data_IF_102107838301
#
_entry.id   IF_102107838301
#
_cell.length_a   1.000
_cell.length_b   1.000
_cell.length_c   1.000
_cell.angle_alpha   90.00
_cell.angle_beta   90.00
_cell.angle_gamma   90.00
#
_symmetry.space_group_name_H-M   'P 1'
#
loop_
_entity.id
_entity.type
_entity.pdbx_description
1 polymer ?
#
# COMPACT_ATOMS: atom_id res chain seq x y z
N UNK A 1 18.20 -8.39 -17.22
CA UNK A 1 18.34 -8.70 -15.29
C UNK A 1 16.49 -8.81 -15.14
N UNK A 2 15.99 -10.01 -14.69
CA UNK A 2 14.94 -10.69 -14.36
C UNK A 2 14.80 -9.55 -12.61
N UNK A 3 13.97 -8.64 -13.16
CA UNK A 3 13.52 -7.76 -12.03
C UNK A 3 12.57 -8.74 -11.09
N UNK A 4 12.86 -9.51 -9.91
CA UNK A 4 12.29 -10.20 -9.40
C UNK A 4 10.90 -9.32 -8.51
N UNK A 5 9.73 -10.20 -9.67
CA UNK A 5 8.24 -9.72 -8.42
C UNK A 5 8.28 -10.34 -7.28
N UNK A 6 8.05 -9.39 -6.05
CA UNK A 6 8.34 -9.78 -5.13
C UNK A 6 7.17 -11.01 -5.34
N UNK A 7 7.42 -12.11 -4.85
CA UNK A 7 6.70 -13.01 -4.23
C UNK A 7 5.47 -12.70 -3.44
N UNK A 8 4.32 -12.61 -3.52
CA UNK A 8 3.04 -13.11 -2.06
C UNK A 8 3.63 -12.94 -1.19
N UNK A 9 4.43 -13.95 -1.17
CA UNK A 9 5.07 -14.65 0.00
C UNK A 9 5.92 -13.00 0.63
N UNK A 10 6.39 -12.47 0.11
CA UNK A 10 7.30 -11.22 0.82
C UNK A 10 6.58 -10.63 0.96
N UNK A 11 5.23 -9.74 0.63
CA UNK A 11 4.53 -9.02 1.07
C UNK A 11 3.85 -9.50 2.46
N UNK A 12 3.30 -10.81 2.83
CA UNK A 12 3.05 -11.44 3.88
C UNK A 12 4.11 -11.43 4.55
N UNK A 13 5.03 -11.42 4.63
CA UNK A 13 6.41 -11.46 5.57
C UNK A 13 6.26 -10.31 6.13
N UNK A 14 6.62 -9.10 5.14
CA UNK A 14 6.33 -7.43 5.54
C UNK A 14 5.22 -7.33 6.61
N UNK A 15 4.34 -7.73 6.15
CA UNK A 15 2.92 -7.90 7.03
C UNK A 15 2.78 -8.12 7.90
N UNK A 16 3.33 -9.43 8.68
CA UNK A 16 3.85 -10.40 9.60
C UNK A 16 5.23 -8.92 10.62
N UNK A 17 5.65 -8.93 9.74
CA UNK A 17 6.64 -8.08 10.70
C UNK A 17 6.25 -6.18 10.69
N UNK A 18 5.64 -5.74 10.30
CA UNK A 18 4.77 -4.59 10.64
C UNK A 18 4.34 -4.86 11.58
N UNK A 19 3.01 -5.88 11.82
CA UNK A 19 2.37 -6.20 13.27
C UNK A 19 3.02 -6.10 14.40
N UNK A 20 4.39 -6.93 14.60
CA UNK A 20 5.29 -7.11 15.20
C UNK A 20 6.01 -6.41 15.78
N UNK A 21 6.31 -4.80 14.86
CA UNK A 21 6.77 -3.91 15.27
C UNK A 21 5.84 -2.91 15.69
N UNK A 22 4.85 -3.10 15.13
CA UNK A 22 3.86 -1.87 16.14
C UNK A 22 3.37 -2.72 17.46
N UNK A 23 3.22 -3.61 17.49
CA UNK A 23 2.25 -4.58 18.94
C UNK A 23 3.66 -3.88 19.89
N UNK A 24 5.12 -4.13 19.20
CA UNK A 24 6.18 -3.96 20.44
C UNK A 24 5.95 -2.42 20.62
N UNK A 25 6.39 -1.70 19.72
CA UNK A 25 6.24 -0.01 19.89
C UNK A 25 5.41 0.36 20.92
N UNK A 26 4.01 -0.27 20.75
CA UNK A 26 2.51 0.44 21.57
C UNK A 26 2.72 -0.22 22.72
N UNK A 27 3.60 -1.64 23.19
CA UNK A 27 3.44 -2.29 24.75
C UNK A 27 4.42 -1.37 25.05
N UNK A 28 5.65 -0.68 24.55
CA UNK A 28 6.18 -0.06 25.04
C UNK A 28 6.10 1.32 25.33
N UNK A 29 5.41 1.88 24.76
CA UNK A 29 4.51 3.60 24.75
C UNK A 29 3.67 3.86 25.75
N UNK A 30 2.67 2.55 25.78
CA UNK A 30 1.57 2.82 26.89
C UNK A 30 1.90 2.54 28.17
N UNK A 31 1.59 4.16 28.83
CA UNK A 31 1.94 4.14 30.26
C UNK A 31 0.60 2.78 30.85
N UNK A 32 1.60 2.12 31.50
CA UNK A 32 0.79 0.94 32.67
C UNK A 32 0.23 1.93 33.34
N UNK A 33 -1.12 1.80 33.19
CA UNK A 33 -2.00 2.55 34.52
C UNK A 33 -1.78 1.83 35.92
N UNK A 34 -0.70 1.22 36.16
CA UNK A 34 -0.35 1.50 37.35
C UNK A 34 1.27 1.57 37.55
N UNK A 35 1.51 2.56 39.01
CA UNK A 35 2.93 2.61 39.34
C UNK A 35 3.53 1.46 39.55
N UNK A 36 3.13 0.50 39.47
CA UNK A 36 4.33 -0.62 39.79
C UNK A 36 4.84 -1.36 38.39
N UNK A 37 6.72 -0.91 38.44
CA UNK A 37 6.87 -1.99 37.44
C UNK A 37 6.88 -3.51 37.31
N UNK A 38 6.02 -3.99 38.44
CA UNK A 38 5.98 -5.43 38.40
C UNK A 38 4.91 -5.53 37.36
N UNK A 39 4.32 -5.03 37.21
CA UNK A 39 2.93 -5.49 35.86
C UNK A 39 3.37 -5.34 34.51
N UNK A 40 4.23 -5.18 34.20
CA UNK A 40 4.53 -5.61 32.67
C UNK A 40 4.70 -7.29 32.57
N UNK A 41 3.44 -7.08 31.68
CA UNK A 41 3.53 -8.56 31.00
C UNK A 41 4.83 -9.39 30.56
N UNK A 42 4.99 -10.40 31.16
CA UNK A 42 6.21 -11.19 30.72
C UNK A 42 6.43 -10.91 29.46
N UNK A 43 7.74 -10.94 28.41
CA UNK A 43 7.80 -11.13 27.13
C UNK A 43 7.71 -12.34 26.68
N UNK A 44 7.45 -13.53 27.41
CA UNK A 44 6.93 -14.93 26.93
C UNK A 44 5.12 -14.66 26.50
N UNK A 45 4.17 -13.94 27.11
CA UNK A 45 2.77 -13.39 27.57
C UNK A 45 2.67 -12.88 26.11
N UNK A 46 3.65 -11.46 26.17
CA UNK A 46 3.54 -10.45 25.29
C UNK A 46 3.90 -11.52 23.68
N UNK A 47 4.99 -11.84 23.40
CA UNK A 47 5.08 -13.31 22.61
C UNK A 47 3.75 -13.90 21.90
N UNK A 48 3.48 -14.53 23.02
CA UNK A 48 1.68 -15.31 22.36
C UNK A 48 0.85 -14.45 22.33
N UNK A 49 0.39 -13.25 22.76
CA UNK A 49 -0.34 -12.36 22.19
C UNK A 49 0.05 -11.74 20.93
N UNK A 50 0.72 -11.26 20.49
CA UNK A 50 1.36 -11.08 19.24
C UNK A 50 1.37 -12.06 17.81
N UNK A 51 1.44 -13.42 18.56
CA UNK A 51 1.27 -14.39 17.63
C UNK A 51 -0.06 -14.72 17.53
N UNK A 52 -1.09 -14.58 18.70
CA UNK A 52 -2.79 -14.73 18.63
C UNK A 52 -2.81 -13.53 17.26
N UNK A 53 -2.74 -12.52 17.47
CA UNK A 53 -2.65 -11.17 16.74
C UNK A 53 -2.44 -11.71 15.40
N UNK A 54 -1.27 -12.17 14.78
CA UNK A 54 -0.71 -12.64 13.52
C UNK A 54 -1.66 -13.44 13.00
N UNK A 55 -1.86 -14.98 13.79
CA UNK A 55 -2.97 -15.64 13.24
C UNK A 55 -3.71 -15.17 12.73
N UNK A 56 -4.67 -14.54 13.50
CA UNK A 56 -6.03 -14.03 13.30
C UNK A 56 -5.86 -13.28 11.86
N UNK A 57 -5.05 -11.95 12.21
CA UNK A 57 -5.20 -11.43 10.79
C UNK A 57 -4.62 -11.96 9.61
N UNK A 58 -3.85 -13.38 9.50
CA UNK A 58 -3.57 -14.33 8.59
C UNK A 58 -5.06 -14.77 7.91
N UNK A 59 -5.74 -15.53 9.05
CA UNK A 59 -6.82 -16.17 8.86
C UNK A 59 -8.13 -15.42 8.33
N UNK A 60 -7.83 -13.83 8.42
CA UNK A 60 -9.02 -12.64 7.98
C UNK A 60 -8.60 -12.62 6.63
N UNK A 61 -7.34 -12.20 6.19
CA UNK A 61 -6.25 -11.98 5.00
C UNK A 61 -7.06 -13.02 3.89
N UNK A 62 -6.81 -14.27 4.49
CA UNK A 62 -7.08 -15.65 3.75
C UNK A 62 -8.58 -16.14 3.06
N UNK A 63 -9.16 -15.51 4.19
CA UNK A 63 -10.77 -15.30 3.89
C UNK A 63 -11.30 -14.24 2.71
N UNK A 64 -10.40 -13.29 2.79
CA UNK A 64 -10.71 -11.78 2.06
C UNK A 64 -10.02 -12.28 0.81
N UNK A 65 -9.47 -13.04 0.39
CA UNK A 65 -8.23 -14.18 -0.56
C UNK A 65 -7.23 -12.35 -0.90
N UNK A 66 -6.86 -11.03 -0.11
CA UNK A 66 -6.09 -10.45 -0.16
C UNK A 66 -4.51 -10.85 -0.97
N UNK A 67 -3.95 -12.37 -0.30
CA UNK A 67 -3.20 -12.39 -1.36
C UNK A 67 -2.82 -13.06 -2.63
N UNK A 68 -4.53 -12.72 -3.24
CA UNK A 68 -4.42 -12.81 -4.93
C UNK A 68 -4.27 -11.36 -5.32
N UNK A 69 -4.40 -10.53 -4.75
CA UNK A 69 -4.56 -9.60 -5.15
C UNK A 69 -2.87 -8.80 -5.72
N UNK A 70 -2.40 -8.60 -7.07
CA UNK A 70 -1.80 -8.13 -7.63
C UNK A 70 -1.05 -6.58 -7.31
N UNK A 71 -0.69 -6.26 -6.32
CA UNK A 71 -0.41 -5.16 -5.44
C UNK A 71 0.29 -3.91 -6.89
N UNK A 72 0.50 -4.61 -8.17
CA UNK A 72 0.83 -3.36 -8.84
C UNK A 72 0.04 -2.83 -9.45
N UNK A 73 -1.15 -3.58 -9.81
CA UNK A 73 -2.28 -2.73 -10.53
C UNK A 73 -3.56 -2.52 -9.55
N UNK A 74 -3.49 -3.32 -7.92
CA UNK A 74 -4.67 -2.89 -7.06
C UNK A 74 -5.47 -1.28 -7.05
N UNK A 75 -6.57 -1.44 -7.16
CA UNK A 75 -7.45 -0.46 -7.02
C UNK A 75 -7.77 0.02 -5.48
N UNK A 76 -8.62 1.00 -5.13
CA UNK A 76 -9.04 1.27 -4.11
C UNK A 76 -10.06 0.38 -3.44
N UNK A 77 -10.78 -0.78 -4.36
CA UNK A 77 -10.93 -1.65 -3.22
C UNK A 77 -10.12 -2.59 -3.11
N UNK A 78 -9.14 -3.15 -3.51
CA UNK A 78 -7.87 -4.10 -3.53
C UNK A 78 -7.21 -3.36 -2.07
N UNK A 79 -7.31 -1.98 -1.55
CA UNK A 79 -7.29 -1.40 -0.17
C UNK A 79 -8.20 -1.47 0.55
N UNK A 80 -9.33 -1.29 0.58
CA UNK A 80 -10.54 -1.95 1.40
C UNK A 80 -10.43 -3.29 1.82
N UNK A 81 -10.36 -4.16 0.74
CA UNK A 81 -10.19 -5.88 1.28
C UNK A 81 -8.79 -5.54 2.37
N UNK A 82 -7.74 -5.12 2.08
CA UNK A 82 -6.87 -5.39 3.08
C UNK A 82 -6.91 -4.30 4.32
N UNK A 83 -7.58 -3.29 4.51
CA UNK A 83 -8.05 -2.96 5.79
C UNK A 83 -9.21 -3.68 6.52
N UNK A 84 -10.23 -4.01 5.87
CA UNK A 84 -11.40 -5.21 5.99
C UNK A 84 -10.82 -6.49 6.84
N UNK A 85 -9.58 -7.13 6.35
CA UNK A 85 -8.93 -7.97 6.43
C UNK A 85 -8.34 -7.58 7.76
N UNK A 86 -7.66 -6.73 8.19
CA UNK A 86 -6.75 -6.42 9.52
C UNK A 86 -7.65 -6.06 10.28
N UNK A 87 -8.50 -4.99 9.89
CA UNK A 87 -9.98 -4.80 11.06
C UNK A 87 -10.33 -6.58 11.42
N UNK A 88 -10.77 -7.08 10.97
CA UNK A 88 -11.32 -8.25 11.17
C UNK A 88 -10.36 -9.43 11.85
N UNK A 89 -9.49 -9.58 11.69
CA UNK A 89 -8.31 -10.09 12.41
C UNK A 89 -8.36 -9.35 13.89
N UNK A 90 -8.37 -8.20 14.19
CA UNK A 90 -7.99 -7.16 15.39
C UNK A 90 -9.30 -7.54 16.10
N UNK A 91 -10.44 -8.13 15.17
CA UNK A 91 -11.74 -8.13 16.23
C UNK A 91 -11.62 -9.85 16.46
N UNK A 92 -11.09 -10.39 15.56
CA UNK A 92 -11.12 -12.01 16.45
C UNK A 92 -10.03 -12.07 17.66
N UNK A 93 -9.23 -11.73 17.21
CA UNK A 93 -7.67 -11.57 18.56
C UNK A 93 -8.83 -10.61 19.71
N UNK A 94 -9.39 -9.66 20.05
CA UNK A 94 -10.23 -9.36 21.04
C UNK A 94 -11.01 -10.29 21.81
N UNK A 95 -11.83 -11.42 21.19
CA UNK A 95 -12.31 -12.18 21.14
C UNK A 95 -11.72 -13.38 22.01
N UNK A 96 -10.50 -13.71 21.31
CA UNK A 96 -9.19 -14.64 21.53
C UNK A 96 -9.03 -14.20 23.15
N UNK A 97 -8.35 -12.72 22.94
CA UNK A 97 -8.10 -12.39 24.04
C UNK A 97 -9.16 -12.70 25.53
N UNK A 98 -10.04 -12.72 25.38
CA UNK A 98 -11.02 -12.75 26.66
C UNK A 98 -11.17 -14.24 26.77
N UNK A 99 -10.95 -15.10 25.90
CA UNK A 99 -11.04 -16.59 25.95
C UNK A 99 -10.01 -17.49 26.39
N UNK A 100 -9.01 -17.20 25.56
CA UNK A 100 -7.49 -18.26 25.92
C UNK A 100 -6.38 -17.21 27.08
N UNK A 101 -6.77 -16.02 27.30
CA UNK A 101 -5.77 -14.88 28.08
C UNK A 101 -6.45 -14.88 29.32
N UNK A 102 -5.79 -15.45 30.38
CA UNK A 102 -5.71 -14.98 31.68
C UNK A 102 -5.25 -13.54 32.25
N UNK A 103 -4.43 -13.33 31.51
CA UNK A 103 -3.79 -11.51 31.59
C UNK A 103 -3.94 -11.12 30.07
N UNK A 104 -5.26 -9.91 29.87
CA UNK A 104 -5.82 -9.73 29.51
C UNK A 104 -4.97 -8.12 28.72
N UNK A 105 -4.77 -8.37 27.47
CA UNK A 105 -4.29 -6.56 27.32
C UNK A 105 -5.16 -5.63 27.04
N UNK A 106 -4.88 -4.60 27.19
CA UNK A 106 -6.20 -3.30 27.67
C UNK A 106 -6.90 -3.50 26.33
N UNK A 107 -8.19 -3.27 25.68
CA UNK A 107 -8.89 -2.79 24.16
C UNK A 107 -7.94 -1.28 24.05
N UNK A 108 -7.44 -1.09 24.39
CA UNK A 108 -7.09 0.87 23.87
C UNK A 108 -5.49 0.18 23.06
N UNK A 109 -4.79 -0.81 23.72
CA UNK A 109 -3.48 -1.59 23.41
C UNK A 109 -3.87 -2.36 21.74
N UNK A 110 -5.24 -2.78 21.88
CA UNK A 110 -5.47 -3.41 20.60
C UNK A 110 -6.20 -2.69 19.54
N UNK A 111 -6.43 -1.64 19.66
CA UNK A 111 -6.95 -0.37 19.03
C UNK A 111 -6.14 0.49 18.54
N UNK A 112 -4.81 1.00 19.41
CA UNK A 112 -4.30 1.40 18.56
C UNK A 112 -2.78 0.57 17.44
N UNK A 113 -2.87 -0.56 18.37
CA UNK A 113 -2.08 -1.85 17.43
C UNK A 113 -2.62 -2.24 15.96
N UNK A 114 -4.09 -2.27 15.82
CA UNK A 114 -4.63 -1.96 14.75
C UNK A 114 -4.30 -0.93 14.23
N UNK A 115 -4.97 0.42 14.02
CA UNK A 115 -4.73 1.42 13.74
C UNK A 115 -3.69 1.74 12.98
N UNK A 116 -2.05 1.72 13.67
CA UNK A 116 -0.90 1.80 13.29
C UNK A 116 -0.22 0.63 12.41
N UNK A 117 -0.91 -0.18 12.44
CA UNK A 117 -0.81 -1.64 11.35
C UNK A 117 -1.57 -1.79 10.52
N UNK A 118 -2.59 -0.83 10.20
CA UNK A 118 -3.43 -0.50 8.76
C UNK A 118 -2.22 0.48 8.31
N UNK A 119 -2.00 1.43 8.77
CA UNK A 119 -1.51 2.58 8.50
C UNK A 119 0.03 2.24 7.77
N UNK A 120 0.89 1.81 8.78
CA UNK A 120 2.26 0.90 7.82
C UNK A 120 1.72 -0.06 6.82
N UNK A 121 0.88 -0.67 6.50
CA UNK A 121 0.38 -1.59 5.68
C UNK A 121 0.37 -1.00 4.72
N UNK A 122 -0.89 -0.04 4.55
CA UNK A 122 -0.94 0.81 2.95
C UNK A 122 0.20 1.98 3.03
N UNK A 123 1.00 2.43 4.01
CA UNK A 123 2.26 2.88 3.18
C UNK A 123 3.28 1.93 2.59
N UNK A 124 3.57 0.67 3.23
CA UNK A 124 4.28 -0.04 2.42
C UNK A 124 3.90 -0.48 1.20
N UNK A 125 2.58 -0.19 0.68
CA UNK A 125 1.65 -0.72 -0.01
C UNK A 125 1.93 0.50 -1.18
N UNK A 126 2.00 1.50 -0.85
CA UNK A 126 2.04 2.74 -1.64
C UNK A 126 3.32 3.37 -2.15
N UNK A 127 4.24 2.56 -1.19
CA UNK A 127 5.98 3.17 -1.38
C UNK A 127 6.54 1.71 -2.32
N UNK A 128 6.04 0.27 -2.51
CA UNK A 128 6.02 -0.65 -3.32
C UNK A 128 5.71 -0.18 -4.64
N UNK A 129 4.39 0.18 -4.62
CA UNK A 129 3.82 0.68 -5.59
C UNK A 129 4.50 2.33 -6.45
N UNK A 130 5.17 3.39 -5.81
CA UNK A 130 5.49 4.12 -5.86
C UNK A 130 7.35 3.75 -6.79
N UNK A 131 7.75 2.98 -6.10
CA UNK A 131 9.33 2.07 -6.36
C UNK A 131 9.22 1.63 -6.98
N UNK A 132 8.69 0.93 -7.88
CA UNK A 132 7.52 0.12 -9.43
C UNK A 132 7.88 1.19 -10.09
N UNK A 133 6.93 1.93 -10.05
CA UNK A 133 7.08 2.95 -11.33
C UNK A 133 8.37 3.70 -11.33
N UNK A 134 8.65 4.32 -10.35
CA UNK A 134 10.10 4.72 -10.11
C UNK A 134 11.15 4.22 -11.47
N UNK A 135 11.54 2.67 -10.62
CA UNK A 135 12.59 2.25 -11.37
C UNK A 135 12.33 1.98 -12.55
N UNK A 136 11.24 1.70 -13.16
CA UNK A 136 10.21 1.68 -14.75
C UNK A 136 10.58 2.55 -15.75
N UNK A 137 10.45 3.95 -14.75
CA UNK A 137 11.02 5.28 -15.48
C UNK A 137 12.36 5.38 -15.71
N UNK A 138 13.54 5.14 -14.79
CA UNK A 138 14.62 5.09 -14.46
C UNK A 138 15.40 4.05 -15.54
N UNK A 139 14.77 3.10 -16.71
CA UNK A 139 15.33 2.16 -17.41
C UNK A 139 15.75 2.56 -18.52
N UNK A 140 16.15 3.28 -19.09
CA UNK A 140 16.64 3.45 -20.48
C UNK A 140 16.35 5.01 -21.17
N UNK A 141 17.23 5.06 -22.05
CA UNK A 141 17.15 5.96 -23.03
C UNK A 141 15.59 6.22 -23.80
N UNK A 142 14.56 6.42 -23.14
CA UNK A 142 13.68 6.44 -23.86
C UNK A 142 13.06 7.59 -24.75
N UNK A 143 12.62 7.09 -25.85
CA UNK A 143 12.43 8.15 -26.88
C UNK A 143 10.89 8.85 -26.42
N UNK A 144 10.85 10.32 -26.30
CA UNK A 144 10.18 10.94 -25.97
C UNK A 144 9.19 10.66 -26.97
N UNK A 145 7.81 10.97 -26.74
CA UNK A 145 6.46 10.73 -27.31
C UNK A 145 5.29 11.90 -26.96
N UNK A 146 4.68 12.13 -27.42
CA UNK A 146 3.33 13.13 -27.44
C UNK A 146 2.24 12.52 -27.84
N UNK A 147 1.23 12.49 -26.97
CA UNK A 147 0.35 11.93 -27.08
C UNK A 147 -0.88 13.30 -27.67
N UNK A 148 -1.28 12.62 -28.87
CA UNK A 148 -2.73 14.09 -28.94
C UNK A 148 -4.20 13.53 -28.83
N UNK A 149 -4.46 14.19 -28.07
CA UNK A 149 -6.23 13.86 -27.07
C UNK A 149 -5.46 13.53 -25.61
N UNK A 150 -6.08 14.39 -24.76
CA UNK A 150 -6.04 14.50 -23.67
C UNK A 150 -7.60 13.53 -22.72
N UNK A 151 -8.39 12.77 -23.32
CA UNK A 151 -9.28 12.05 -22.93
C UNK A 151 -9.13 10.57 -22.55
N UNK A 152 -10.30 9.59 -22.41
CA UNK A 152 -10.11 8.45 -22.03
C UNK A 152 -9.41 7.78 -22.93
N UNK A 153 -9.45 7.88 -23.73
CA UNK A 153 -8.15 6.81 -24.79
C UNK A 153 -6.72 7.22 -24.66
N UNK A 154 -6.46 8.51 -24.35
CA UNK A 154 -5.62 9.27 -24.88
C UNK A 154 -4.59 8.44 -23.14
N UNK A 155 -5.39 8.59 -22.09
CA UNK A 155 -4.99 8.31 -20.85
C UNK A 155 -4.84 6.78 -20.45
N UNK A 156 -5.45 6.08 -21.36
CA UNK A 156 -5.00 4.78 -21.46
C UNK A 156 -4.26 3.87 -22.06
N UNK A 157 -3.77 5.26 -23.83
CA UNK A 157 -2.41 5.13 -24.08
C UNK A 157 -1.22 5.19 -23.12
N UNK A 158 -1.33 6.43 -22.49
CA UNK A 158 -0.58 6.74 -21.58
C UNK A 158 0.12 5.78 -20.65
N UNK A 159 -0.83 4.90 -19.78
CA UNK A 159 -1.41 3.71 -19.33
C UNK A 159 -0.38 2.93 -19.39
N UNK A 160 -1.09 2.60 -21.08
CA UNK A 160 -0.19 1.17 -21.33
C UNK A 160 1.52 1.36 -21.72
N UNK A 161 1.84 2.28 -22.14
CA UNK A 161 3.09 3.35 -22.22
C UNK A 161 3.80 3.51 -21.05
N UNK A 162 3.03 3.57 -20.18
CA UNK A 162 3.52 3.71 -18.03
C UNK A 162 4.22 2.43 -18.11
N UNK A 163 2.90 1.38 -18.03
CA UNK A 163 3.25 -0.29 -17.71
C UNK A 163 3.71 -0.91 -18.67
N UNK A 164 3.99 -0.90 -19.83
CA UNK A 164 4.30 -1.96 -20.47
C UNK A 164 5.93 -1.75 -20.64
N UNK A 165 6.31 -2.75 -20.30
CA UNK A 165 8.15 -3.22 -20.24
C UNK A 165 8.75 -2.90 -21.52
N UNK A 166 8.18 -3.55 -22.31
CA UNK A 166 8.57 -3.57 -23.95
C UNK A 166 8.98 -2.07 -24.74
N UNK A 167 8.47 -1.13 -24.37
CA UNK A 167 8.16 0.25 -25.31
C UNK A 167 8.96 0.66 -24.81
N UNK A 168 10.06 1.32 -25.79
CA UNK A 168 11.15 2.04 -25.50
C UNK A 168 10.35 3.75 -25.92
N UNK A 169 9.38 3.77 -25.48
CA UNK A 169 9.17 5.04 -25.48
C UNK A 169 8.73 5.82 -23.89
N UNK A 170 8.71 7.34 -23.45
CA UNK A 170 8.23 8.03 -22.59
C UNK A 170 7.56 9.27 -22.80
N UNK A 171 6.09 9.12 -22.31
CA UNK A 171 5.02 9.90 -22.86
C UNK A 171 5.76 11.57 -22.12
N UNK A 172 6.28 12.76 -22.92
CA UNK A 172 6.33 13.59 -22.66
C UNK A 172 5.71 15.00 -22.09
N UNK A 173 4.75 14.94 -22.74
CA UNK A 173 3.23 15.94 -22.59
C UNK A 173 2.00 15.04 -23.62
N UNK A 174 0.94 15.61 -23.56
CA UNK A 174 -0.46 15.89 -23.96
C UNK A 174 -0.42 17.12 -24.74
N UNK A 175 -1.38 16.41 -25.82
CA UNK A 175 -1.96 18.08 -26.96
C UNK A 175 -3.29 17.41 -26.54
N UNK A 176 -4.34 18.32 -26.57
CA UNK A 176 -5.56 18.45 -26.57
C UNK A 176 -6.15 19.62 -27.16
N UNK A 177 -7.40 19.83 -27.66
CA UNK A 177 -7.69 21.30 -28.20
C UNK A 177 -8.95 21.86 -27.06
N UNK A 178 -9.28 20.99 -26.04
CA UNK A 178 -10.06 21.37 -25.41
C UNK A 178 -9.46 22.36 -23.86
N UNK A 179 -9.91 23.49 -24.16
CA UNK A 179 -9.84 24.62 -23.37
C UNK A 179 -9.39 24.29 -21.48
N UNK A 180 -10.80 23.31 -21.14
CA UNK A 180 -10.55 23.41 -19.77
C UNK A 180 -9.41 22.39 -18.86
N UNK A 181 -8.73 21.51 -20.30
CA UNK A 181 -7.37 20.27 -20.26
C UNK A 181 -6.02 21.58 -20.17
N UNK A 182 -6.13 22.41 -21.13
CA UNK A 182 -4.97 22.79 -21.65
C UNK A 182 -3.68 23.34 -20.48
N UNK A 183 -3.16 23.26 -19.97
CA UNK A 183 -2.40 24.00 -18.78
C UNK A 183 -2.41 23.10 -17.38
N UNK A 184 -3.34 21.75 -17.23
CA UNK A 184 -3.57 20.98 -16.24
C UNK A 184 -2.40 19.72 -16.76
N UNK A 185 -2.44 19.18 -15.41
CA UNK A 185 -1.21 18.01 -16.04
C UNK A 185 -2.13 16.77 -15.78
N UNK A 186 -2.00 15.43 -16.58
CA UNK A 186 -2.72 14.67 -16.25
C UNK A 186 -1.50 13.36 -15.93
N UNK A 187 -1.26 12.97 -14.70
CA UNK A 187 -0.44 12.30 -13.58
C UNK A 187 1.58 12.71 -14.36
N UNK A 188 1.23 14.22 -13.76
CA UNK A 188 2.47 14.63 -13.85
C UNK A 188 2.99 15.20 -15.44
N UNK A 189 2.22 14.98 -16.42
CA UNK A 189 2.55 14.92 -17.17
C UNK A 189 1.55 16.06 -18.03
N UNK A 190 2.13 17.61 -18.29
CA UNK A 190 1.48 18.61 -19.12
C UNK A 190 0.93 18.37 -20.50
N UNK A 191 -0.35 18.87 -20.14
CA UNK A 191 -1.61 19.10 -21.24
C UNK A 191 -1.07 20.29 -22.75
N UNK A 192 -0.55 20.56 -23.55
CA UNK A 192 -0.73 21.51 -24.12
C UNK A 192 -1.33 21.43 -24.99
N UNK A 193 -1.80 22.43 -25.94
CA UNK A 193 -2.83 23.10 -27.03
C UNK A 193 -2.82 24.54 -27.92
N UNK A 194 -4.14 24.72 -28.59
CA UNK A 194 -4.67 23.47 -29.44
C UNK A 194 -3.59 23.16 -30.41
N UNK A 195 -4.11 22.05 -30.95
CA UNK A 195 -3.46 20.93 -32.04
C UNK A 195 -2.78 21.95 -32.85
N UNK A 196 -3.64 23.12 -32.94
CA UNK A 196 -3.38 24.15 -34.80
C UNK A 196 -1.52 24.60 -34.18
N UNK A 197 -1.41 24.90 -32.99
CA UNK A 197 -0.36 25.62 -32.74
C UNK A 197 1.07 24.55 -32.40
N UNK A 198 0.99 23.17 -32.88
CA UNK A 198 1.86 22.32 -32.49
C UNK A 198 3.59 22.45 -32.96
N UNK A 199 3.49 23.43 -34.02
CA UNK A 199 4.80 23.69 -34.31
C UNK A 199 6.01 24.95 -33.02
N UNK A 200 4.60 25.67 -32.05
CA UNK A 200 4.88 26.35 -31.30
C UNK A 200 5.21 25.85 -29.87
N UNK A 201 5.07 24.72 -29.82
CA UNK A 201 5.02 23.70 -28.40
C UNK A 201 6.45 22.68 -28.93
N UNK A 202 6.66 22.73 -29.68
CA UNK A 202 8.24 21.86 -30.14
C UNK A 202 9.25 22.81 -30.27
#
# INVERSE_FOLDING_TARGET
>A
MKLNRLKPKILFTIDAFSVFITSYIIYYWMPSGSQNHENRLDIMVFLSHVFVILISIILCQLIIKTHKIIWKYAEYNDYLKLMIGVIGGFLLYIIANYFLFTSKTSLIFSVCSCAVSILLMLLMRFFYRRYRIYLFNMSRNKLPLAIIGAGSAGVLLFNEILYNKKTNYSVSYFIDDDIDKIGKRIRNVMVYGPVNRFNEII
#
